data_IF_885484858723
#
_entry.id   IF_885484858723
#
_cell.length_a   1.000
_cell.length_b   1.000
_cell.length_c   1.000
_cell.angle_alpha   90.00
_cell.angle_beta   90.00
_cell.angle_gamma   90.00
#
_symmetry.space_group_name_H-M   'P 1'
#
loop_
_entity.id
_entity.type
_entity.pdbx_description
1 polymer ?
#
# COMPACT_ATOMS: atom_id res chain seq x y z
N UNK A 1 15.08 -32.66 8.13
CA UNK A 1 13.91 -32.29 7.53
C UNK A 1 12.67 -31.31 7.96
N UNK A 2 12.29 -31.92 9.38
CA UNK A 2 11.19 -30.79 9.92
C UNK A 2 11.40 -29.47 10.25
N UNK A 3 12.68 -29.00 10.88
CA UNK A 3 12.85 -27.85 10.98
C UNK A 3 12.53 -26.40 9.79
N UNK A 4 13.24 -27.10 8.73
CA UNK A 4 13.32 -26.40 6.83
C UNK A 4 11.38 -26.36 7.02
N UNK A 5 10.65 -27.27 7.08
CA UNK A 5 9.27 -27.09 7.09
C UNK A 5 8.61 -25.44 7.93
N UNK A 6 8.81 -26.35 9.26
CA UNK A 6 8.05 -25.33 10.03
C UNK A 6 8.62 -23.61 10.21
N UNK A 7 10.07 -23.61 9.25
CA UNK A 7 10.74 -22.16 8.98
C UNK A 7 9.92 -21.39 8.27
N UNK A 8 9.42 -22.57 7.10
CA UNK A 8 8.88 -22.05 5.89
C UNK A 8 7.59 -21.22 6.06
N UNK A 9 7.30 -22.47 6.91
CA UNK A 9 5.37 -21.75 7.69
C UNK A 9 5.51 -20.63 8.25
N UNK A 10 6.37 -20.68 8.88
CA UNK A 10 6.27 -19.52 9.78
C UNK A 10 6.85 -18.18 9.19
N UNK A 11 7.26 -18.15 8.40
CA UNK A 11 7.49 -17.00 6.99
C UNK A 11 6.53 -16.67 6.23
N UNK A 12 6.06 -17.72 5.92
CA UNK A 12 4.77 -17.83 5.11
C UNK A 12 3.42 -17.04 5.93
N UNK A 13 3.36 -17.54 7.35
CA UNK A 13 2.63 -17.08 7.84
C UNK A 13 2.56 -15.06 8.51
N UNK A 14 4.37 -15.16 8.54
CA UNK A 14 4.55 -13.71 8.42
C UNK A 14 4.34 -12.98 7.83
N UNK A 15 4.62 -13.52 6.35
CA UNK A 15 4.10 -12.44 5.48
C UNK A 15 2.86 -12.22 5.25
N UNK A 16 1.99 -13.45 5.41
CA UNK A 16 0.28 -13.51 5.63
C UNK A 16 -0.11 -11.84 6.30
N UNK A 17 0.13 -12.53 7.56
CA UNK A 17 -0.25 -11.28 8.63
C UNK A 17 0.37 -10.17 8.42
N UNK A 18 1.66 -9.51 7.99
CA UNK A 18 2.26 -8.57 7.59
C UNK A 18 1.21 -7.70 6.61
N UNK A 19 0.90 -8.85 5.54
CA UNK A 19 0.06 -8.24 4.16
C UNK A 19 -1.51 -7.79 4.59
N UNK A 20 -1.93 -8.58 5.51
CA UNK A 20 -3.19 -8.21 6.15
C UNK A 20 -3.09 -6.82 7.39
N UNK A 21 -1.96 -6.70 7.97
CA UNK A 21 -1.95 -5.75 8.57
C UNK A 21 -1.69 -4.46 7.66
N UNK A 22 -1.02 -4.56 6.19
CA UNK A 22 -0.69 -3.54 5.25
C UNK A 22 -1.98 -3.20 5.08
N UNK A 23 -3.08 -4.01 4.78
CA UNK A 23 -4.54 -3.72 4.19
C UNK A 23 -5.29 -3.45 5.23
N UNK A 24 -4.94 -3.81 6.40
CA UNK A 24 -6.08 -2.65 7.51
C UNK A 24 -5.38 -1.47 7.71
N UNK A 25 -3.94 -1.59 7.51
CA UNK A 25 -3.18 0.01 7.74
C UNK A 25 -3.61 1.05 6.59
N UNK A 26 -4.06 0.80 5.38
CA UNK A 26 -4.62 1.15 4.23
C UNK A 26 -6.19 1.85 4.33
N UNK A 27 -6.70 0.61 4.75
CA UNK A 27 -7.96 0.90 5.02
C UNK A 27 -8.17 2.08 6.20
N UNK A 28 -7.61 2.05 7.15
CA UNK A 28 -7.84 2.79 8.82
C UNK A 28 -7.36 3.75 8.25
N UNK A 29 -6.02 4.35 7.57
CA UNK A 29 -5.53 5.20 7.34
C UNK A 29 -6.76 6.22 6.44
N UNK A 30 -7.48 5.66 5.61
CA UNK A 30 -8.14 6.40 4.22
C UNK A 30 -9.45 6.26 5.04
N UNK A 31 -10.10 5.89 6.11
CA UNK A 31 -11.56 6.19 6.60
C UNK A 31 -11.15 7.62 7.73
N UNK A 32 -10.04 7.33 8.21
CA UNK A 32 -9.46 8.60 8.94
C UNK A 32 -9.42 9.75 8.64
N UNK A 33 -9.19 9.76 7.30
CA UNK A 33 -9.04 10.60 6.33
C UNK A 33 -10.56 11.16 6.01
N UNK A 34 -11.16 10.52 5.89
CA UNK A 34 -12.60 10.46 5.69
C UNK A 34 -13.44 11.19 7.27
N UNK A 35 -13.05 10.96 8.30
CA UNK A 35 -13.76 11.57 9.53
C UNK A 35 -12.93 12.87 9.65
N UNK A 36 -11.67 12.96 9.06
CA UNK A 36 -10.84 13.84 9.12
C UNK A 36 -11.59 14.92 8.61
N UNK A 37 -11.73 14.90 6.89
CA UNK A 37 -12.67 15.53 6.10
C UNK A 37 -13.99 16.20 6.32
N UNK A 38 -14.90 15.56 7.25
CA UNK A 38 -15.72 15.63 8.03
C UNK A 38 -15.62 16.92 9.42
N UNK A 39 -14.35 16.49 10.03
CA UNK A 39 -14.74 17.39 11.31
C UNK A 39 -13.81 18.85 11.02
N UNK A 40 -13.61 18.95 9.73
CA UNK A 40 -12.94 20.19 8.94
C UNK A 40 -13.84 20.63 8.46
N UNK A 41 -15.58 20.09 8.23
CA UNK A 41 -16.47 20.47 7.30
C UNK A 41 -16.27 20.50 6.13
N UNK A 42 -15.31 19.85 5.24
CA UNK A 42 -15.53 19.94 4.02
C UNK A 42 -16.76 19.46 3.55
N UNK A 43 -16.83 19.94 2.21
CA UNK A 43 -18.58 19.78 1.58
C UNK A 43 -18.95 18.11 1.43
N UNK A 44 -19.39 17.78 1.10
CA UNK A 44 -19.85 15.77 0.72
C UNK A 44 -19.44 16.21 -0.43
N UNK A 45 -18.54 16.59 -1.42
CA UNK A 45 -18.71 16.23 -2.81
C UNK A 45 -17.79 17.45 -3.31
N UNK A 46 -17.22 17.90 -4.32
CA UNK A 46 -16.54 19.33 -5.42
C UNK A 46 -15.03 18.63 -5.18
N UNK A 47 -14.28 19.87 -6.17
CA UNK A 47 -13.16 19.57 -5.94
C UNK A 47 -12.30 19.75 -4.95
N UNK A 48 -12.25 20.15 -3.72
CA UNK A 48 -11.49 20.44 -2.59
C UNK A 48 -11.76 18.89 -1.68
N UNK A 49 -12.54 17.99 -1.79
CA UNK A 49 -13.66 17.33 -1.06
C UNK A 49 -12.37 16.06 -1.87
N UNK A 50 -12.56 15.83 -3.23
CA UNK A 50 -11.87 15.03 -4.17
C UNK A 50 -10.42 15.03 -4.03
N UNK A 51 -9.89 16.17 -4.32
CA UNK A 51 -8.42 16.49 -3.68
C UNK A 51 -7.64 16.26 -2.75
N UNK A 52 -8.85 16.06 -1.24
CA UNK A 52 -8.51 15.34 -0.12
C UNK A 52 -8.43 13.77 -0.29
N UNK A 53 -9.56 13.61 -0.31
CA UNK A 53 -9.59 12.14 -0.49
C UNK A 53 -8.70 11.27 -1.62
N UNK A 54 -8.19 11.66 -2.90
CA UNK A 54 -6.88 11.40 -3.30
C UNK A 54 -5.69 11.55 -2.64
N UNK A 55 -5.44 12.43 -1.89
CA UNK A 55 -4.37 12.91 -0.66
C UNK A 55 -4.22 11.66 -0.34
N UNK A 56 -5.28 10.90 0.81
CA UNK A 56 -5.68 10.44 1.32
C UNK A 56 -5.68 9.14 1.13
N UNK A 57 -5.89 8.84 0.20
CA UNK A 57 -6.03 7.62 -0.74
C UNK A 57 -4.25 7.17 -1.07
N UNK A 58 -3.32 8.35 -1.62
CA UNK A 58 -1.97 8.06 -1.83
C UNK A 58 -1.27 7.96 -0.57
N UNK A 59 -1.87 8.58 0.82
CA UNK A 59 -0.98 8.61 1.99
C UNK A 59 -1.40 7.02 2.48
N UNK A 60 -2.51 6.46 2.22
CA UNK A 60 -2.84 4.86 3.07
C UNK A 60 -2.04 3.89 1.86
N UNK A 61 -1.54 4.25 0.80
CA UNK A 61 -1.19 3.35 -0.68
C UNK A 61 0.26 3.26 0.13
N UNK A 62 0.98 4.48 0.18
CA UNK A 62 2.17 4.75 1.00
C UNK A 62 2.65 3.84 2.09
N UNK A 63 1.83 4.52 3.53
CA UNK A 63 2.05 3.70 4.45
C UNK A 63 2.17 1.87 4.34
N UNK A 64 1.07 1.41 3.91
CA UNK A 64 0.87 0.44 3.80
C UNK A 64 1.79 -0.56 2.77
N UNK A 65 3.19 0.16 1.82
CA UNK A 65 3.64 -0.20 1.12
C UNK A 65 5.06 -0.32 1.95
N UNK A 66 5.16 0.83 2.73
CA UNK A 66 6.34 1.01 3.92
C UNK A 66 6.42 -0.21 4.58
N UNK A 67 5.23 -0.31 4.97
CA UNK A 67 4.65 -1.37 6.12
C UNK A 67 5.36 -2.54 5.68
N UNK A 68 5.24 -2.83 4.23
CA UNK A 68 5.54 -4.32 3.88
C UNK A 68 7.01 -4.15 3.46
N UNK A 69 7.29 -3.13 2.94
CA UNK A 69 8.97 -3.02 2.65
C UNK A 69 9.75 -3.01 4.35
N UNK A 70 9.33 -2.01 5.49
CA UNK A 70 10.20 -2.11 6.42
C UNK A 70 9.76 -3.90 6.66
N UNK A 71 9.12 -4.70 7.46
CA UNK A 71 8.60 -5.67 7.89
C UNK A 71 9.15 -7.11 7.21
N UNK A 72 8.79 -7.02 5.52
CA UNK A 72 8.76 -8.06 5.12
C UNK A 72 9.69 -9.09 5.75
N UNK A 73 9.17 -10.40 6.43
CA UNK A 73 9.98 -11.39 6.82
C UNK A 73 11.02 -11.75 5.72
N UNK A 74 10.86 -12.03 4.48
CA UNK A 74 11.38 -12.29 3.39
C UNK A 74 11.18 -11.75 2.29
N UNK A 75 12.23 -11.92 0.97
CA UNK A 75 12.38 -11.02 0.28
C UNK A 75 11.02 -10.09 -0.10
N UNK A 76 11.81 -9.05 1.08
CA UNK A 76 11.07 -8.02 0.46
C UNK A 76 10.51 -7.12 -0.66
N UNK A 77 11.51 -6.88 -1.51
CA UNK A 77 10.97 -6.24 -2.73
C UNK A 77 10.05 -6.95 -3.62
N UNK A 78 10.71 -8.57 -3.50
CA UNK A 78 9.37 -9.01 -3.76
C UNK A 78 7.62 -8.98 -3.38
N UNK A 79 7.79 -8.81 -2.54
CA UNK A 79 6.54 -8.75 -1.68
C UNK A 79 5.97 -6.98 -1.66
N UNK A 80 6.53 -6.36 -1.74
CA UNK A 80 6.42 -5.07 -2.01
C UNK A 80 5.76 -4.74 -3.06
N UNK A 81 6.60 -5.71 -4.29
CA UNK A 81 5.71 -5.69 -5.68
C UNK A 81 4.91 -5.89 -5.59
N UNK A 82 4.45 -7.11 -5.39
CA UNK A 82 3.17 -7.88 -4.83
C UNK A 82 2.00 -7.10 -4.44
N UNK A 83 2.62 -6.43 -2.93
CA UNK A 83 1.39 -5.41 -3.01
C UNK A 83 1.30 -4.29 -3.70
N UNK A 84 1.93 -3.15 -4.46
CA UNK A 84 2.22 -2.32 -4.93
C UNK A 84 1.29 -3.21 -6.54
N UNK A 85 1.33 -4.44 -6.99
CA UNK A 85 0.24 -4.59 -7.83
C UNK A 85 -1.02 -4.61 -7.53
N UNK A 86 -1.49 -5.33 -6.25
CA UNK A 86 -2.34 -5.32 -5.80
C UNK A 86 -3.19 -3.75 -6.21
N UNK A 87 -2.30 -2.75 -4.99
CA UNK A 87 -2.60 -1.36 -5.24
C UNK A 87 -3.28 -0.90 -6.49
N UNK A 88 -2.16 -1.15 -7.85
CA UNK A 88 -2.39 -0.73 -8.96
C UNK A 88 -3.75 -1.26 -9.70
N UNK A 89 -3.62 -2.86 -9.51
CA UNK A 89 -4.57 -3.66 -9.98
C UNK A 89 -6.19 -3.20 -9.26
N UNK A 90 -6.51 -2.29 -8.59
CA UNK A 90 -7.70 -1.99 -7.59
C UNK A 90 -7.28 -0.68 -8.21
N UNK A 91 -6.77 0.16 -8.18
CA UNK A 91 -7.28 1.56 -8.97
C UNK A 91 -7.41 1.52 -10.05
N UNK A 92 -6.65 1.03 -11.68
CA UNK A 92 -6.69 0.45 -12.46
C UNK A 92 -8.32 -0.17 -12.74
N UNK A 93 -9.31 -0.96 -11.87
CA UNK A 93 -10.30 -1.41 -11.83
C UNK A 93 -11.08 -0.43 -11.33
N UNK A 94 -10.64 0.50 -10.37
CA UNK A 94 -11.72 1.80 -10.06
C UNK A 94 -11.40 2.95 -11.06
N UNK A 95 -11.04 3.04 -11.77
CA UNK A 95 -11.36 3.78 -12.93
C UNK A 95 -11.95 3.52 -13.77
N UNK A 96 -11.27 2.10 -14.16
CA UNK A 96 -12.27 1.28 -15.48
C UNK A 96 -13.95 1.20 -15.00
N UNK A 97 -13.99 1.62 -14.26
CA UNK A 97 -14.88 1.04 -13.65
C UNK A 97 -16.30 1.68 -12.84
N UNK A 98 -15.44 2.84 -11.93
CA UNK A 98 -16.10 4.08 -11.43
C UNK A 98 -15.35 5.66 -11.91
N UNK A 99 -14.77 5.63 -12.95
CA UNK A 99 -13.70 6.72 -13.40
C UNK A 99 -14.80 7.42 -14.12
N UNK A 100 -16.16 7.07 -14.73
CA UNK A 100 -17.25 7.78 -15.33
C UNK A 100 -18.13 9.08 -14.53
N UNK A 101 -17.85 8.35 -13.05
CA UNK A 101 -18.49 9.63 -11.94
C UNK A 101 -17.72 10.50 -11.80
N UNK A 102 -15.92 10.60 -12.14
CA UNK A 102 -15.18 11.50 -11.52
C UNK A 102 -14.81 12.38 -12.77
N UNK A 103 -14.08 13.95 -12.28
CA UNK A 103 -12.88 14.42 -12.91
C UNK A 103 -12.17 13.41 -13.81
N UNK A 104 -11.55 13.58 -14.85
CA UNK A 104 -10.32 13.61 -15.18
C UNK A 104 -9.04 13.47 -14.46
N UNK A 105 -8.88 15.06 -14.26
CA UNK A 105 -7.96 15.07 -13.08
C UNK A 105 -7.88 14.61 -12.11
N UNK A 106 -8.62 13.99 -11.34
CA UNK A 106 -8.52 12.88 -9.92
C UNK A 106 -8.23 11.34 -10.75
N UNK A 107 -9.17 10.54 -11.68
CA UNK A 107 -8.24 9.41 -12.18
C UNK A 107 -7.09 9.38 -12.85
N UNK A 108 -6.29 10.54 -13.32
CA UNK A 108 -5.27 10.77 -14.09
C UNK A 108 -4.42 10.68 -12.74
N UNK A 109 -4.97 11.65 -11.56
CA UNK A 109 -4.34 11.52 -9.92
C UNK A 109 -3.91 10.35 -9.85
N UNK A 110 -4.58 9.66 -9.81
CA UNK A 110 -4.71 8.69 -8.62
C UNK A 110 -3.36 7.08 -9.72
N UNK A 111 -3.60 7.57 -11.20
CA UNK A 111 -3.03 6.92 -11.93
C UNK A 111 -1.63 7.05 -11.66
N UNK A 112 -1.19 8.50 -11.75
CA UNK A 112 0.03 8.89 -11.75
C UNK A 112 0.77 8.99 -10.24
N UNK A 113 -0.19 8.37 -9.21
CA UNK A 113 0.93 8.14 -7.97
C UNK A 113 0.93 7.03 -8.38
N UNK A 114 0.88 5.59 -8.53
CA UNK A 114 0.90 4.32 -8.96
C UNK A 114 2.47 3.99 -9.20
N UNK A 115 2.83 4.98 -10.15
CA UNK A 115 4.46 5.15 -10.69
C UNK A 115 5.39 5.76 -9.19
N UNK A 116 5.13 7.24 -8.79
CA UNK A 116 5.59 7.47 -7.65
C UNK A 116 5.49 6.29 -6.05
N UNK A 117 4.25 6.00 -5.71
CA UNK A 117 4.09 4.87 -4.87
C UNK A 117 4.81 3.55 -5.32
N UNK A 118 4.99 3.15 -6.69
CA UNK A 118 6.22 2.04 -6.66
C UNK A 118 7.37 2.27 -6.38
N UNK A 119 8.04 3.44 -6.68
CA UNK A 119 9.36 3.81 -6.77
C UNK A 119 9.91 3.87 -5.24
N UNK A 120 9.22 4.79 -4.56
CA UNK A 120 9.08 4.81 -3.21
C UNK A 120 9.15 3.46 -2.32
N UNK A 121 8.37 2.49 -2.59
CA UNK A 121 8.47 1.56 -1.89
C UNK A 121 9.54 0.44 -2.35
N UNK A 122 10.42 0.76 -3.91
CA UNK A 122 11.61 -0.50 -4.16
C UNK A 122 12.43 0.52 -3.47
N UNK A 123 12.74 1.79 -3.24
CA UNK A 123 13.40 2.32 -2.41
C UNK A 123 13.48 2.19 -0.61
N UNK A 124 11.95 1.76 -0.35
CA UNK A 124 12.00 1.34 1.31
C UNK A 124 12.25 0.21 1.52
N UNK A 125 12.16 -0.83 0.22
CA UNK A 125 12.68 -2.32 0.51
C UNK A 125 13.90 -3.14 0.61
N UNK A 126 14.66 -1.66 -0.03
CA UNK A 126 16.22 -1.67 0.54
C UNK A 126 16.94 -2.73 -0.52
N UNK A 127 18.66 -2.71 -0.23
CA UNK A 127 18.72 -4.19 -0.60
C UNK A 127 18.75 -5.19 0.11
N UNK A 128 18.69 -6.17 -0.88
CA UNK A 128 18.14 -8.07 -0.07
C UNK A 128 20.06 -7.76 1.36
N UNK A 129 18.93 -7.75 2.26
CA UNK A 129 19.66 -7.82 3.53
C UNK A 129 20.55 -8.98 3.76
N UNK A 130 21.33 -9.30 2.91
CA UNK A 130 22.79 -10.40 2.94
C UNK A 130 22.41 -10.99 4.41
N UNK A 131 22.39 -12.10 4.70
CA UNK A 131 21.96 -12.71 5.39
C UNK A 131 23.09 -12.59 6.86
N UNK A 132 23.07 -11.60 7.79
CA UNK A 132 24.28 -11.87 8.60
C UNK A 132 24.67 -13.83 8.98
N UNK A 133 25.79 -13.80 8.03
CA UNK A 133 26.82 -14.69 7.78
C UNK A 133 26.82 -15.45 9.27
N UNK A 134 26.82 -16.95 9.48
CA UNK A 134 28.07 -17.23 9.89
C UNK A 134 28.77 -16.46 10.80
N UNK A 135 28.23 -16.21 12.40
CA UNK A 135 28.78 -15.85 13.81
C UNK A 135 27.96 -15.51 14.60
N UNK A 136 27.54 -16.65 15.46
CA UNK A 136 27.30 -16.54 16.69
C UNK A 136 27.99 -17.96 17.37
#
# INVERSE_FOLDING_TARGET
MRTKAAKALRLGLGSLLLLALAATAFVATNWSGGELAAALGLPRGGAPRLGWDLAWTVAAGALALWIVARWAPVAARAQVALAWLALAAMAVWAVANLGGEFPLWFCDGLLAALPLLGGCAWRWAGLPRRSQRHRA
#
